data_IF_160203109323
#
_entry.id   IF_160203109323
#
_cell.length_a   1.000
_cell.length_b   1.000
_cell.length_c   1.000
_cell.angle_alpha   90.00
_cell.angle_beta   90.00
_cell.angle_gamma   90.00
#
_symmetry.space_group_name_H-M   'P 1'
#
loop_
_entity.id
_entity.type
_entity.pdbx_description
1 polymer ?
#
# COMPACT_ATOMS: atom_id res chain seq x y z
N UNK A 1 7.83 8.60 0.07
CA UNK A 1 7.83 8.15 1.50
C UNK A 1 7.28 6.65 1.25
N UNK A 2 7.12 5.39 1.93
CA UNK A 2 7.10 4.52 2.47
C UNK A 2 5.16 4.57 2.05
N UNK A 3 4.34 3.64 1.85
CA UNK A 3 3.11 3.74 1.59
C UNK A 3 2.22 3.50 2.84
N UNK A 4 2.99 2.81 3.48
CA UNK A 4 2.50 2.07 4.94
C UNK A 4 2.83 3.13 5.94
N UNK A 5 3.80 3.73 6.00
CA UNK A 5 4.19 5.05 6.86
C UNK A 5 2.88 6.16 6.28
N UNK A 6 2.69 6.06 5.06
CA UNK A 6 1.50 7.39 4.77
C UNK A 6 0.71 7.17 5.26
N UNK A 7 0.12 6.00 5.06
CA UNK A 7 -1.26 5.45 5.68
C UNK A 7 -1.22 5.42 7.05
N UNK A 8 -0.42 5.36 7.82
CA UNK A 8 -0.17 5.26 9.64
C UNK A 8 -0.33 6.78 10.29
N UNK A 9 0.09 7.62 9.11
CA UNK A 9 0.51 9.26 9.67
C UNK A 9 -1.51 9.56 8.92
N UNK A 10 -1.66 9.65 7.85
CA UNK A 10 -2.98 9.45 7.35
C UNK A 10 -4.18 8.96 8.82
N UNK A 11 -4.17 7.67 9.22
CA UNK A 11 -5.09 7.66 10.20
C UNK A 11 -4.64 8.59 11.62
N UNK A 12 -3.79 8.81 11.44
CA UNK A 12 -3.66 9.61 13.14
C UNK A 12 -3.96 10.84 12.73
N UNK A 13 -3.66 11.31 11.59
CA UNK A 13 -3.85 12.81 11.18
C UNK A 13 -5.36 12.76 11.09
N UNK A 14 -6.57 11.96 10.68
CA UNK A 14 -7.81 11.92 10.54
C UNK A 14 -8.86 11.72 11.84
N UNK A 15 -7.77 10.87 12.70
CA UNK A 15 -8.59 11.01 14.81
C UNK A 15 -7.67 12.09 14.85
N UNK A 16 -7.28 13.37 14.50
CA UNK A 16 -6.92 14.69 15.40
C UNK A 16 -5.70 14.43 15.80
N UNK A 17 -4.66 13.41 15.52
CA UNK A 17 -3.40 13.20 16.57
C UNK A 17 -2.21 13.76 15.43
N UNK A 18 -1.50 14.58 16.28
CA UNK A 18 0.00 14.78 15.72
C UNK A 18 1.06 13.58 15.22
N UNK A 19 1.06 13.14 14.51
CA UNK A 19 2.27 12.15 14.09
C UNK A 19 3.70 12.12 14.23
N UNK A 20 3.65 10.82 15.17
CA UNK A 20 4.85 10.82 15.64
C UNK A 20 6.07 9.64 15.75
N UNK A 21 6.92 9.29 15.71
CA UNK A 21 7.67 8.14 15.28
C UNK A 21 6.72 7.14 16.20
N UNK A 22 6.73 7.13 17.12
CA UNK A 22 5.77 5.70 18.51
C UNK A 22 4.67 5.77 17.99
N UNK A 23 3.59 6.83 17.69
CA UNK A 23 2.33 6.92 17.41
C UNK A 23 2.33 6.14 15.91
N UNK A 24 3.20 6.98 15.01
CA UNK A 24 3.29 6.30 13.43
C UNK A 24 3.59 4.80 13.28
N UNK A 25 4.83 4.10 14.00
CA UNK A 25 5.10 2.55 14.51
C UNK A 25 3.73 1.83 14.92
N UNK A 26 2.91 2.18 15.85
CA UNK A 26 1.72 1.50 16.45
C UNK A 26 0.84 1.73 15.57
N UNK A 27 0.96 1.82 14.08
CA UNK A 27 -0.35 2.23 13.15
C UNK A 27 0.33 1.27 12.31
N UNK A 28 1.79 0.92 12.31
CA UNK A 28 2.05 0.35 11.33
C UNK A 28 1.39 -1.09 11.20
N UNK A 29 0.89 -1.91 10.02
CA UNK A 29 0.53 -3.79 9.70
C UNK A 29 1.27 -4.36 9.19
N UNK A 30 2.60 -3.76 8.93
CA UNK A 30 3.89 -4.64 8.57
C UNK A 30 5.19 -4.12 9.14
N UNK A 31 6.24 -4.73 9.27
CA UNK A 31 7.78 -3.84 9.60
C UNK A 31 8.01 -2.99 8.86
N UNK A 32 8.23 -1.86 9.25
CA UNK A 32 9.07 -1.07 8.14
C UNK A 32 10.39 -0.40 8.62
N UNK A 33 11.63 -0.22 7.97
CA UNK A 33 12.82 0.12 8.50
C UNK A 33 12.17 1.55 8.90
N UNK A 34 13.37 1.66 10.54
CA UNK A 34 12.78 3.24 10.97
C UNK A 34 13.61 4.12 9.95
N UNK A 35 14.23 4.44 9.22
CA UNK A 35 14.73 5.54 8.47
C UNK A 35 13.87 5.95 7.57
N UNK A 36 12.88 4.57 7.00
CA UNK A 36 11.41 5.42 6.34
C UNK A 36 10.14 5.82 7.08
N UNK A 37 10.29 5.73 8.21
CA UNK A 37 9.15 6.31 9.15
C UNK A 37 9.88 7.57 9.84
N UNK A 38 11.14 7.36 9.69
CA UNK A 38 11.52 8.95 10.29
C UNK A 38 11.28 9.72 9.20
N UNK A 39 12.03 9.27 7.77
CA UNK A 39 11.66 10.27 6.88
C UNK A 39 10.76 10.24 6.29
N UNK A 40 9.24 9.63 6.39
CA UNK A 40 7.86 9.91 6.04
C UNK A 40 7.26 10.91 6.98
N UNK A 41 7.36 10.74 8.02
CA UNK A 41 7.29 12.18 9.37
C UNK A 41 7.56 13.42 8.91
N UNK A 42 9.02 13.16 8.39
CA UNK A 42 9.99 14.32 7.99
C UNK A 42 9.51 14.97 6.94
N UNK A 43 8.78 14.41 5.58
CA UNK A 43 8.56 14.80 4.86
C UNK A 43 6.84 15.17 5.17
N UNK A 44 5.85 14.69 6.13
CA UNK A 44 5.04 15.25 5.97
C UNK A 44 4.93 16.42 7.15
N UNK A 45 5.76 16.69 8.13
CA UNK A 45 5.86 18.25 8.79
C UNK A 45 6.53 19.01 7.53
N UNK A 46 7.45 19.15 6.52
CA UNK A 46 7.34 20.05 5.16
C UNK A 46 6.05 20.09 4.41
N UNK A 47 5.25 19.27 4.54
CA UNK A 47 4.37 19.06 3.58
C UNK A 47 3.49 18.05 3.75
N UNK A 48 2.45 18.82 4.47
CA UNK A 48 1.16 18.10 4.72
C UNK A 48 0.20 17.04 3.68
N UNK A 49 0.02 17.67 2.40
CA UNK A 49 -0.56 17.22 1.01
C UNK A 49 -0.06 16.09 0.93
N UNK A 50 1.47 15.58 1.36
CA UNK A 50 2.09 14.57 0.30
C UNK A 50 1.69 13.41 0.87
N UNK A 51 0.42 13.11 1.79
CA UNK A 51 -0.60 11.87 2.47
C UNK A 51 -1.66 11.35 1.36
N UNK A 52 -2.23 12.62 0.84
CA UNK A 52 -3.19 12.55 0.28
C UNK A 52 -2.88 11.45 -0.89
N UNK A 53 -2.41 11.58 -1.80
CA UNK A 53 -1.93 11.08 -2.93
C UNK A 53 -1.75 9.59 -2.78
N UNK A 54 -1.45 9.34 -1.68
CA UNK A 54 -1.09 7.67 -1.65
C UNK A 54 -2.21 6.93 -1.83
N UNK A 55 -3.55 7.26 -1.45
CA UNK A 55 -3.86 6.25 -1.23
C UNK A 55 -4.82 5.46 -2.91
N UNK A 56 -4.55 6.27 -3.70
CA UNK A 56 -4.90 6.19 -5.21
C UNK A 56 -3.80 5.27 -5.86
N UNK A 57 -2.56 5.39 -6.06
CA UNK A 57 -1.26 4.78 -5.78
C UNK A 57 -1.07 2.75 -5.82
N UNK A 58 -2.05 3.12 -4.63
CA UNK A 58 -2.16 1.33 -4.07
C UNK A 58 -3.76 0.43 -4.37
N UNK A 59 -4.28 1.42 -5.09
CA UNK A 59 -5.53 0.40 -5.45
C UNK A 59 -5.20 0.14 -7.20
N UNK A 60 -4.47 1.05 -7.66
CA UNK A 60 -3.93 1.20 -9.43
C UNK A 60 -3.23 -0.39 -9.59
N UNK A 61 -2.28 -0.43 -8.27
CA UNK A 61 -1.30 -1.66 -7.80
C UNK A 61 -2.15 -3.40 -7.54
N UNK A 62 -2.91 -2.84 -6.71
CA UNK A 62 -4.07 -3.98 -6.75
C UNK A 62 -5.14 -4.58 -7.74
N UNK A 63 -5.60 -3.68 -8.34
CA UNK A 63 -6.38 -3.63 -9.61
C UNK A 63 -5.32 -4.25 -10.20
N UNK A 64 -4.42 -3.74 -10.82
CA UNK A 64 -3.31 -4.25 -11.90
C UNK A 64 -2.72 -5.90 -11.87
N UNK A 65 -2.98 -5.69 -10.16
CA UNK A 65 -2.46 -7.43 -9.89
C UNK A 65 -3.22 -8.00 -9.91
N UNK A 66 -4.93 -8.06 -9.60
CA UNK A 66 -6.03 -8.77 -9.85
C UNK A 66 -5.99 -9.14 -11.20
N UNK A 67 -5.52 -7.88 -11.95
CA UNK A 67 -6.04 -8.22 -13.71
C UNK A 67 -5.19 -9.28 -14.24
N UNK A 68 -3.95 -9.27 -14.01
CA UNK A 68 -2.75 -10.60 -14.05
C UNK A 68 -3.23 -11.47 -13.19
N UNK A 69 -3.97 -11.86 -12.36
CA UNK A 69 -4.03 -13.11 -11.77
C UNK A 69 -5.35 -13.75 -12.68
N UNK A 70 -6.11 -12.65 -13.13
CA UNK A 70 -7.74 -13.55 -13.61
C UNK A 70 -7.09 -13.71 -15.63
N UNK A 71 -6.20 -13.34 -15.73
CA UNK A 71 -4.86 -13.53 -17.02
C UNK A 71 -4.63 -15.00 -16.96
N UNK A 72 -4.13 -14.60 -15.86
CA UNK A 72 -3.83 -16.58 -15.83
C UNK A 72 -4.57 -17.73 -14.99
N UNK A 73 -5.82 -17.32 -14.87
CA UNK A 73 -6.22 -18.23 -14.37
C UNK A 73 -7.00 -19.00 -15.81
N UNK A 74 -7.55 -17.68 -16.89
CA UNK A 74 -7.84 -18.28 -17.51
C UNK A 74 -7.37 -19.12 -18.73
N UNK A 75 -5.79 -18.46 -19.03
CA UNK A 75 -4.90 -19.19 -19.74
C UNK A 75 -4.65 -20.80 -18.81
N UNK A 76 -5.22 -20.79 -17.63
CA UNK A 76 -5.02 -22.08 -17.11
C UNK A 76 -6.03 -23.22 -17.47
N UNK A 77 -7.03 -22.49 -17.70
CA UNK A 77 -8.31 -22.85 -17.67
C UNK A 77 -8.08 -23.40 -19.45
N UNK A 78 -7.90 -22.80 -20.41
CA UNK A 78 -7.61 -23.29 -21.38
C UNK A 78 -6.93 -24.86 -21.79
N UNK A 79 -6.04 -24.37 -21.07
CA UNK A 79 -4.73 -25.52 -21.02
C UNK A 79 -5.78 -26.74 -20.26
N UNK A 80 -6.20 -26.80 -19.37
CA UNK A 80 -6.88 -27.56 -18.80
C UNK A 80 -7.76 -28.57 -19.75
N UNK A 81 -8.71 -27.64 -20.69
CA UNK A 81 -9.54 -28.02 -21.37
C UNK A 81 -8.91 -28.49 -22.88
N UNK A 82 -7.98 -28.34 -22.77
CA UNK A 82 -7.48 -28.50 -24.08
C UNK A 82 -6.55 -30.53 -24.08
N UNK A 83 -6.25 -30.71 -22.46
CA UNK A 83 -5.52 -31.65 -21.67
C UNK A 83 -6.70 -33.03 -21.43
N UNK A 84 -8.37 -32.00 -21.26
CA UNK A 84 -9.39 -33.14 -21.01
C UNK A 84 -9.78 -33.39 -22.42
N UNK A 85 -9.57 -33.32 -23.54
CA UNK A 85 -10.31 -33.25 -24.92
C UNK A 85 -9.37 -34.87 -25.67
N UNK A 86 -7.79 -34.45 -24.93
CA UNK A 86 -7.08 -35.85 -25.37
C UNK A 86 -7.63 -37.14 -24.53
#
# INVERSE_FOLDING_TARGET
MHPAVARAIKKLVDSGKTPTVALTKSKLTQSVAMPDVISGIAAYKQDPTCIEHYQELEEVVKASSQSQLDRIEAKLDKLIALLEKS
#
